data_IF_578258925733
#
_entry.id   IF_578258925733
#
_cell.length_a   1.000
_cell.length_b   1.000
_cell.length_c   1.000
_cell.angle_alpha   90.00
_cell.angle_beta   90.00
_cell.angle_gamma   90.00
#
_symmetry.space_group_name_H-M   'P 1'
#
loop_
_entity.id
_entity.type
_entity.pdbx_description
1 polymer ?
#
# COMPACT_ATOMS: atom_id res chain seq x y z
N UNK A 1 -9.93 -10.04 -11.00
CA UNK A 1 -8.91 -9.00 -11.59
C UNK A 1 -7.34 -9.68 -10.57
N UNK A 2 -6.69 -10.15 -10.09
CA UNK A 2 -5.53 -10.78 -9.19
C UNK A 2 -4.99 -9.38 -8.47
N UNK A 3 -5.75 -9.65 -7.18
CA UNK A 3 -4.47 -8.83 -5.90
C UNK A 3 -4.10 -9.49 -4.93
N UNK A 4 -2.57 -8.62 -4.35
CA UNK A 4 -1.90 -9.54 -3.58
C UNK A 4 -2.58 -9.06 -2.45
N UNK A 5 -1.82 -10.08 -1.37
CA UNK A 5 -2.41 -10.13 -0.03
C UNK A 5 -1.61 -8.28 0.67
N UNK A 6 -0.51 -7.90 -0.17
CA UNK A 6 0.15 -6.49 0.20
C UNK A 6 -0.51 -5.54 -0.84
N UNK A 7 -1.27 -4.73 -0.38
CA UNK A 7 -1.85 -3.80 -1.40
C UNK A 7 -1.42 -2.44 -0.49
N UNK A 8 -0.88 -1.26 -1.70
CA UNK A 8 -0.67 -0.34 -1.34
C UNK A 8 -1.66 0.57 -1.97
N UNK A 9 -2.03 1.59 -1.21
CA UNK A 9 -3.74 2.64 -1.62
C UNK A 9 -3.23 3.92 -1.91
N UNK A 10 -3.27 4.81 -2.74
CA UNK A 10 -2.54 5.35 -3.52
C UNK A 10 -3.60 6.42 -3.95
N UNK A 11 -4.08 8.08 -3.43
CA UNK A 11 -4.74 9.09 -4.18
C UNK A 11 -3.55 9.85 -5.38
N UNK A 12 -4.62 9.91 -6.48
CA UNK A 12 -3.81 11.02 -7.06
C UNK A 12 -4.02 12.31 -6.58
N UNK A 13 -3.47 13.12 -5.67
CA UNK A 13 -4.06 14.47 -4.64
C UNK A 13 -3.83 15.54 -5.36
N UNK A 14 -4.35 16.72 -5.39
CA UNK A 14 -4.06 17.39 -6.32
C UNK A 14 -2.25 18.33 -6.00
N UNK A 15 -1.71 17.56 -4.73
CA UNK A 15 -0.22 17.92 -4.86
C UNK A 15 0.55 16.82 -6.02
N UNK A 16 -0.09 15.63 -6.17
CA UNK A 16 0.71 14.57 -6.98
C UNK A 16 1.57 13.84 -6.31
N UNK A 17 1.56 13.39 -4.78
CA UNK A 17 2.60 12.97 -4.38
C UNK A 17 2.43 11.46 -4.50
N UNK A 18 0.71 10.89 -4.42
CA UNK A 18 0.54 9.83 -5.11
C UNK A 18 0.92 9.02 -5.95
N UNK A 19 0.40 9.76 -7.20
CA UNK A 19 0.99 9.36 -8.52
C UNK A 19 2.88 9.42 -8.47
N UNK A 20 3.56 10.48 -7.90
CA UNK A 20 4.82 10.51 -7.99
C UNK A 20 5.73 9.19 -7.35
N UNK A 21 4.61 8.67 -6.06
CA UNK A 21 4.64 7.51 -4.95
C UNK A 21 4.91 6.34 -5.95
N UNK A 22 3.68 5.82 -6.46
CA UNK A 22 3.56 5.11 -7.42
C UNK A 22 4.53 4.83 -8.56
N UNK A 23 5.00 5.71 -9.11
CA UNK A 23 5.88 6.11 -9.95
C UNK A 23 7.08 5.75 -9.78
N UNK A 24 7.83 5.99 -8.39
CA UNK A 24 9.34 6.38 -8.19
C UNK A 24 9.34 4.89 -7.24
N UNK A 25 8.50 4.02 -7.23
CA UNK A 25 8.73 2.65 -6.63
C UNK A 25 8.88 1.50 -7.84
N UNK A 26 10.12 0.88 -7.84
CA UNK A 26 10.07 -0.23 -8.94
C UNK A 26 10.01 -1.34 -8.23
N UNK A 27 10.14 -2.79 -8.99
CA UNK A 27 10.73 -3.89 -8.93
C UNK A 27 11.48 -3.88 -8.97
N UNK A 28 11.54 -4.30 -7.17
CA UNK A 28 13.65 -5.07 -7.34
C UNK A 28 14.00 -6.16 -8.41
N UNK A 29 15.21 -6.48 -8.87
CA UNK A 29 15.77 -7.57 -9.28
C UNK A 29 15.01 -9.25 -9.47
N UNK A 30 14.05 -9.32 -10.29
CA UNK A 30 13.14 -10.61 -10.62
C UNK A 30 11.56 -9.99 -10.11
N UNK A 31 11.66 -8.80 -9.61
CA UNK A 31 10.02 -8.46 -9.93
C UNK A 31 9.59 -8.05 -11.63
N UNK A 32 8.35 -8.08 -12.04
CA UNK A 32 7.55 -7.12 -13.20
C UNK A 32 6.76 -6.37 -12.50
N UNK A 33 6.88 -4.99 -12.94
CA UNK A 33 5.61 -4.15 -12.79
C UNK A 33 5.45 -4.23 -13.69
N UNK A 34 3.41 -4.63 -13.68
CA UNK A 34 2.98 -4.40 -15.09
C UNK A 34 1.73 -3.52 -14.11
N UNK A 35 1.06 -2.59 -15.13
CA UNK A 35 -0.27 -1.65 -15.00
C UNK A 35 -1.50 -2.05 -15.89
N UNK A 36 -2.42 -2.02 -15.08
CA UNK A 36 -3.41 -2.18 -15.94
C UNK A 36 -5.06 -1.28 -15.40
N UNK A 37 -5.34 -0.30 -16.44
CA UNK A 37 -6.73 0.12 -15.75
C UNK A 37 -7.58 -1.02 -15.29
N UNK A 38 -8.64 -0.14 -14.44
CA UNK A 38 -9.54 -0.83 -14.04
C UNK A 38 -11.01 0.13 -13.94
N UNK A 39 -12.29 -0.37 -13.71
CA UNK A 39 -13.31 0.05 -13.97
C UNK A 39 -14.38 -0.59 -13.09
N UNK A 40 -14.82 0.00 -11.83
CA UNK A 40 -15.66 -0.91 -11.20
C UNK A 40 -17.16 -0.31 -11.20
N UNK A 41 -18.06 -0.64 -11.96
CA UNK A 41 -19.54 -0.10 -11.57
C UNK A 41 -20.27 0.24 -10.41
N UNK A 42 -21.30 1.22 -10.27
CA UNK A 42 -21.47 1.87 -8.98
C UNK A 42 -23.27 1.78 -9.00
N UNK A 43 -23.30 1.13 -10.16
CA UNK A 43 -25.14 1.17 -9.89
C UNK A 43 -25.93 0.53 -8.94
N UNK A 44 -25.04 -0.26 -8.70
CA UNK A 44 -25.43 -1.04 -7.13
C UNK A 44 -25.90 -0.37 -5.92
N UNK A 45 -25.31 0.91 -6.05
CA UNK A 45 -25.29 2.10 -4.78
C UNK A 45 -26.23 3.32 -5.36
N UNK A 46 -26.73 2.84 -6.52
CA UNK A 46 -27.92 4.20 -7.10
C UNK A 46 -26.86 5.00 -7.66
N UNK A 47 -25.69 4.62 -7.70
CA UNK A 47 -24.96 5.23 -8.47
C UNK A 47 -24.77 5.37 -10.19
N UNK A 48 -25.95 5.20 -10.78
CA UNK A 48 -26.27 4.64 -11.95
C UNK A 48 -25.19 5.75 -13.20
N UNK A 49 -24.85 4.64 -14.01
CA UNK A 49 -23.44 5.60 -15.43
C UNK A 49 -22.30 5.99 -14.46
N UNK A 50 -21.78 6.32 -12.88
CA UNK A 50 -20.70 6.22 -12.55
C UNK A 50 -19.67 5.14 -12.34
N UNK A 51 -18.60 5.10 -11.70
CA UNK A 51 -17.60 3.95 -11.86
C UNK A 51 -16.51 4.31 -10.94
N UNK A 52 -16.27 3.51 -9.86
CA UNK A 52 -14.90 3.38 -9.96
C UNK A 52 -13.33 2.96 -11.09
N UNK A 53 -12.92 3.80 -11.32
CA UNK A 53 -12.24 3.82 -12.30
C UNK A 53 -10.54 4.34 -11.52
N UNK A 54 -9.89 3.67 -11.90
CA UNK A 54 -8.23 3.56 -11.69
C UNK A 54 -7.42 2.89 -12.35
N UNK A 55 -6.33 2.59 -11.44
CA UNK A 55 -4.78 2.11 -12.43
C UNK A 55 -4.46 1.10 -11.19
N UNK A 56 -4.72 0.05 -11.25
CA UNK A 56 -3.91 -1.01 -10.55
C UNK A 56 -2.79 -1.82 -11.13
N UNK A 57 -1.59 -1.30 -10.34
CA UNK A 57 -0.41 -1.34 -10.29
C UNK A 57 0.13 -2.87 -9.58
N UNK A 58 0.58 -4.04 -10.91
CA UNK A 58 1.20 -5.43 -9.75
C UNK A 58 2.72 -5.74 -9.95
N UNK A 59 2.89 -5.85 -8.96
CA UNK A 59 4.33 -6.41 -9.28
C UNK A 59 4.51 -7.98 -8.92
N UNK A 60 4.99 -9.05 -10.35
CA UNK A 60 5.19 -9.78 -9.74
C UNK A 60 6.43 -10.82 -10.32
N UNK A 61 6.31 -11.92 -9.51
CA UNK A 61 8.12 -12.86 -9.97
C UNK A 61 7.89 -13.05 -11.47
N UNK A 62 8.90 -12.31 -11.81
CA UNK A 62 9.35 -12.61 -13.71
C UNK A 62 9.33 -14.57 -13.85
N UNK A 63 9.87 -14.93 -12.79
CA UNK A 63 9.55 -16.16 -13.03
C UNK A 63 8.85 -17.46 -12.71
N UNK A 64 8.34 -18.00 -14.03
CA UNK A 64 7.46 -18.97 -13.48
C UNK A 64 8.43 -20.46 -12.94
N UNK A 65 9.51 -19.89 -11.84
CA UNK A 65 10.16 -20.87 -11.31
C UNK A 65 9.67 -20.46 -9.83
N UNK A 66 9.55 -21.60 -8.80
CA UNK A 66 9.45 -21.48 -7.66
C UNK A 66 11.15 -20.48 -7.13
N UNK A 67 10.62 -19.63 -6.06
CA UNK A 67 11.76 -18.81 -5.51
C UNK A 67 11.94 -20.10 -4.46
N UNK A 68 13.07 -20.76 -3.48
CA UNK A 68 13.41 -21.73 -2.98
C UNK A 68 12.36 -21.73 -1.52
N UNK A 69 11.23 -22.28 -1.02
CA UNK A 69 10.23 -22.40 0.03
C UNK A 69 11.81 -21.88 1.17
N UNK A 70 10.81 -21.40 1.99
CA UNK A 70 11.86 -21.13 3.36
C UNK A 70 11.88 -22.64 4.24
N UNK A 71 13.54 -22.64 4.29
CA UNK A 71 13.69 -24.08 4.64
C UNK A 71 13.40 -25.01 5.82
N UNK A 72 12.48 -24.33 6.32
CA UNK A 72 11.60 -24.98 7.63
C UNK A 72 10.16 -25.37 6.84
N UNK A 73 9.89 -25.26 5.51
CA UNK A 73 8.99 -26.56 5.33
C UNK A 73 9.03 -28.02 4.33
N UNK A 74 10.65 -27.68 4.22
CA UNK A 74 10.97 -28.81 3.51
C UNK A 74 10.93 -30.23 4.31
N UNK A 75 10.99 -30.06 5.96
CA UNK A 75 11.07 -30.87 6.67
C UNK A 75 9.44 -31.58 6.88
N UNK A 76 8.48 -30.63 6.85
CA UNK A 76 6.73 -30.86 6.64
C UNK A 76 6.77 -31.52 5.60
N UNK A 77 7.02 -31.50 4.07
CA UNK A 77 7.04 -32.07 3.01
C UNK A 77 7.31 -33.53 3.32
N UNK A 78 9.05 -33.77 3.67
CA UNK A 78 8.70 -35.49 3.97
C UNK A 78 7.96 -36.25 4.11
N UNK A 79 7.25 -35.23 5.85
CA UNK A 79 6.28 -36.31 6.30
C UNK A 79 5.24 -36.45 5.36
N UNK A 80 4.98 -35.88 4.36
CA UNK A 80 3.41 -35.97 3.95
C UNK A 80 3.18 -37.28 2.84
N UNK A 81 4.89 -38.03 2.43
CA UNK A 81 4.82 -38.75 1.77
C UNK A 81 4.33 -39.99 1.57
N UNK A 82 3.30 -40.05 1.96
CA UNK A 82 2.22 -41.30 2.43
C UNK A 82 1.14 -41.30 2.00
N UNK A 83 0.42 -40.06 0.72
CA UNK A 83 -0.81 -40.50 0.28
C UNK A 83 -0.26 -39.37 -1.17
N UNK A 84 -0.20 -40.31 -2.00
CA UNK A 84 0.05 -39.65 -3.67
C UNK A 84 -0.72 -39.29 -4.08
N UNK A 85 -2.19 -38.82 -4.00
CA UNK A 85 -3.38 -38.46 -4.64
C UNK A 85 -3.43 -36.70 -4.14
N UNK A 86 -3.06 -36.76 -3.04
CA UNK A 86 -3.41 -35.28 -2.22
C UNK A 86 -1.92 -34.66 -2.46
N UNK A 87 -0.77 -35.22 -3.02
CA UNK A 87 0.44 -34.87 -3.51
C UNK A 87 0.74 -34.08 -4.65
N UNK A 88 -0.27 -34.98 -5.80
CA UNK A 88 -0.03 -34.08 -7.06
C UNK A 88 -1.43 -32.79 -7.30
N UNK A 89 -2.77 -33.33 -5.88
CA UNK A 89 -3.42 -31.67 -6.30
C UNK A 89 -2.66 -30.42 -5.51
N UNK A 90 -1.72 -30.73 -4.26
CA UNK A 90 -1.07 -29.78 -4.03
C UNK A 90 -0.01 -29.32 -5.06
N UNK A 91 0.75 -30.30 -5.50
CA UNK A 91 1.96 -29.81 -6.40
C UNK A 91 1.18 -28.61 -7.33
N UNK A 92 0.17 -29.14 -7.90
CA UNK A 92 -0.78 -28.79 -8.81
C UNK A 92 -1.32 -27.35 -8.93
N UNK A 93 -1.72 -27.43 -7.29
CA UNK A 93 -1.83 -25.79 -6.83
C UNK A 93 -0.53 -24.91 -6.52
N UNK A 94 0.40 -25.69 -6.25
CA UNK A 94 1.48 -24.91 -5.76
C UNK A 94 2.20 -24.32 -7.37
N UNK A 95 2.11 -25.31 -8.56
CA UNK A 95 2.56 -24.87 -9.97
C UNK A 95 1.28 -24.14 -10.43
N UNK A 96 0.20 -23.83 -10.16
CA UNK A 96 -0.68 -22.72 -10.63
C UNK A 96 -0.55 -21.50 -9.92
N UNK A 97 -0.10 -21.41 -8.60
CA UNK A 97 -0.01 -20.23 -7.59
C UNK A 97 1.34 -19.76 -8.12
N UNK A 98 2.44 -20.10 -8.83
CA UNK A 98 3.47 -19.93 -9.30
C UNK A 98 4.36 -18.69 -10.07
N UNK A 99 2.70 -17.81 -10.15
CA UNK A 99 2.91 -16.30 -10.38
C UNK A 99 2.67 -15.23 -9.67
N UNK A 100 3.01 -15.75 -8.53
CA UNK A 100 2.85 -14.60 -7.06
C UNK A 100 3.23 -13.24 -7.28
N UNK A 101 1.46 -12.61 -7.60
CA UNK A 101 1.64 -11.11 -7.20
C UNK A 101 2.02 -11.15 -5.92
N UNK A 102 2.97 -10.65 -5.98
CA UNK A 102 3.66 -10.28 -4.49
C UNK A 102 3.49 -8.83 -3.96
N UNK A 103 2.80 -8.07 -4.88
CA UNK A 103 2.51 -6.63 -4.49
C UNK A 103 1.30 -5.60 -5.06
N UNK A 104 0.58 -5.25 -4.55
CA UNK A 104 -0.67 -4.67 -5.44
C UNK A 104 -0.68 -2.91 -4.81
N UNK A 105 -1.11 -2.46 -6.02
CA UNK A 105 -1.16 -0.80 -6.12
C UNK A 105 -2.46 -0.95 -6.48
N UNK A 106 -3.16 -0.04 -5.62
CA UNK A 106 -4.38 1.16 -6.36
C UNK A 106 -4.18 2.12 -6.13
N UNK A 107 -4.17 2.79 -7.57
CA UNK A 107 -3.70 4.42 -7.59
C UNK A 107 -4.91 4.81 -8.04
N UNK A 108 -5.62 5.29 -7.30
CA UNK A 108 -7.20 5.94 -7.11
C UNK A 108 -6.98 7.51 -7.73
N UNK A 109 -8.07 8.42 -8.63
CA UNK A 109 -8.96 9.32 -8.41
C UNK A 109 -8.78 10.04 -7.02
N UNK A 110 -8.54 11.22 -6.88
CA UNK A 110 -9.29 11.74 -5.54
C UNK A 110 -10.48 12.44 -5.58
N UNK A 111 -11.43 10.88 -5.87
CA UNK A 111 -12.92 11.09 -6.20
C UNK A 111 -13.72 12.04 -4.56
N UNK A 112 -14.88 12.63 -5.01
CA UNK A 112 -15.45 13.09 -4.01
C UNK A 112 -16.32 12.32 -3.45
N UNK A 113 -17.34 12.45 -2.32
CA UNK A 113 -18.82 12.13 -1.57
C UNK A 113 -19.41 12.24 -3.13
N UNK A 114 -20.63 10.97 -3.33
CA UNK A 114 -20.73 9.90 -2.93
C UNK A 114 -19.47 8.95 -3.48
N UNK A 115 -19.24 8.98 -4.53
CA UNK A 115 -18.36 7.89 -4.75
C UNK A 115 -17.03 7.52 -4.19
N UNK A 116 -16.74 8.80 -3.53
CA UNK A 116 -15.26 7.76 -2.78
C UNK A 116 -15.68 6.78 -2.03
N UNK A 117 -16.77 6.81 -1.48
CA UNK A 117 -17.52 5.84 -0.40
C UNK A 117 -17.64 4.83 -0.97
N UNK A 118 -18.18 4.63 -2.29
CA UNK A 118 -18.66 3.49 -3.00
C UNK A 118 -17.57 2.84 -3.48
N UNK A 119 -16.49 3.81 -4.16
CA UNK A 119 -15.63 3.21 -4.59
C UNK A 119 -14.31 2.03 -3.58
N UNK A 120 -14.14 3.18 -2.71
CA UNK A 120 -13.49 2.14 -1.35
C UNK A 120 -14.17 0.77 -1.24
N UNK A 121 -15.33 0.74 -1.02
CA UNK A 121 -16.12 -0.46 -0.57
C UNK A 121 -16.07 -1.38 -2.32
N UNK A 122 -15.94 -1.35 -2.83
CA UNK A 122 -15.83 -1.79 -3.98
C UNK A 122 -14.03 -2.48 -4.19
N UNK A 123 -13.43 -1.59 -3.52
CA UNK A 123 -11.91 -2.37 -3.71
C UNK A 123 -11.49 -2.75 -2.68
N UNK A 124 -12.03 -2.86 -1.45
CA UNK A 124 -12.05 -3.34 -0.27
C UNK A 124 -12.41 -5.15 -0.64
N UNK A 125 -13.60 -5.13 -1.45
CA UNK A 125 -14.53 -6.45 -1.99
C UNK A 125 -13.75 -6.98 -2.28
N UNK A 126 -13.14 -6.54 -3.48
CA UNK A 126 -12.08 -7.03 -4.52
C UNK A 126 -10.76 -7.68 -3.98
N UNK A 127 -10.33 -6.92 -3.58
CA UNK A 127 -9.28 -7.39 -2.34
C UNK A 127 -9.26 -8.67 -0.94
N UNK A 128 -10.63 -8.72 -1.16
CA UNK A 128 -11.35 -9.42 0.08
C UNK A 128 -11.46 -10.81 -0.85
N UNK A 129 -12.13 -10.69 -2.31
CA UNK A 129 -12.52 -11.71 -2.64
C UNK A 129 -11.35 -12.39 -3.78
N UNK A 130 -10.27 -12.11 -3.55
CA UNK A 130 -8.87 -13.00 -4.14
C UNK A 130 -7.83 -13.28 -3.28
N UNK A 131 -7.73 -13.01 -2.06
CA UNK A 131 -7.15 -13.62 -0.89
C UNK A 131 -7.43 -14.29 0.22
N UNK A 132 -8.53 -15.37 0.19
CA UNK A 132 -9.28 -15.84 1.00
C UNK A 132 -8.40 -16.88 2.23
N UNK A 133 -6.52 -17.02 1.37
CA UNK A 133 -6.06 -17.89 2.28
C UNK A 133 -5.12 -16.95 3.14
N UNK A 134 -4.87 -15.73 3.28
CA UNK A 134 -4.09 -14.79 3.55
C UNK A 134 -4.90 -13.59 3.69
N UNK A 135 -4.97 -13.10 4.90
CA UNK A 135 -5.70 -11.60 5.14
C UNK A 135 -4.83 -10.42 4.61
N UNK A 136 -5.41 -9.79 3.80
CA UNK A 136 -4.85 -8.44 3.05
C UNK A 136 -4.34 -7.80 4.04
N UNK A 137 -3.03 -7.04 3.87
CA UNK A 137 -2.55 -5.91 4.71
C UNK A 137 -2.81 -4.70 3.53
N UNK A 138 -2.97 -3.41 3.73
CA UNK A 138 -3.44 -2.31 3.33
C UNK A 138 -2.19 -0.94 4.00
N UNK A 139 -1.74 -0.84 2.71
CA UNK A 139 -0.85 0.40 2.95
C UNK A 139 -1.17 1.95 2.69
N UNK A 140 -1.24 2.57 3.63
CA UNK A 140 -1.90 3.69 3.45
C UNK A 140 -1.17 5.11 3.47
N UNK A 141 -0.44 5.59 2.25
CA UNK A 141 0.58 6.58 2.15
C UNK A 141 -0.13 7.97 2.52
N UNK A 142 -0.30 8.66 2.77
CA UNK A 142 -1.32 10.00 2.95
C UNK A 142 0.39 11.39 3.04
N UNK A 143 0.34 12.06 2.16
CA UNK A 143 1.33 13.20 2.24
C UNK A 143 0.78 14.13 2.44
N UNK A 144 1.29 15.39 2.96
CA UNK A 144 0.80 16.52 3.30
C UNK A 144 1.38 17.70 2.59
N UNK A 145 1.33 18.82 2.20
CA UNK A 145 1.91 19.90 1.91
C UNK A 145 2.22 20.62 2.82
N UNK A 146 3.29 21.03 3.34
CA UNK A 146 3.81 22.39 4.30
C UNK A 146 2.71 23.38 4.50
N UNK A 147 1.31 23.37 4.45
CA UNK A 147 0.46 24.49 4.44
C UNK A 147 0.26 24.17 6.18
N UNK A 148 0.46 25.13 7.16
CA UNK A 148 0.18 25.90 8.02
C UNK A 148 -0.30 24.94 9.20
N UNK A 149 -0.92 23.82 8.88
CA UNK A 149 -1.91 22.94 10.18
C UNK A 149 -0.76 22.50 10.68
N UNK A 150 0.74 22.32 10.98
CA UNK A 150 1.69 21.80 11.51
C UNK A 150 1.99 23.51 12.18
N UNK A 151 1.43 24.16 12.42
CA UNK A 151 1.82 25.60 13.64
C UNK A 151 2.44 25.00 14.86
N UNK A 152 2.29 23.95 15.24
CA UNK A 152 2.85 23.66 16.72
C UNK A 152 3.96 22.20 16.67
N UNK A 153 4.54 22.30 15.90
CA UNK A 153 5.63 21.24 15.40
C UNK A 153 7.09 22.08 15.39
N UNK A 154 6.83 23.53 15.72
CA UNK A 154 7.98 24.23 15.69
C UNK A 154 8.83 24.10 17.86
N UNK A 155 8.66 23.41 17.82
CA UNK A 155 9.99 23.35 19.33
C UNK A 155 10.23 21.78 19.84
N UNK A 156 11.90 22.81 19.91
CA UNK A 156 12.65 21.39 20.16
C UNK A 156 13.31 20.09 19.03
N UNK A 157 13.86 20.33 18.46
CA UNK A 157 15.46 20.50 18.74
C UNK A 157 16.35 21.01 17.81
N UNK A 158 17.60 21.63 17.82
CA UNK A 158 18.54 22.16 17.05
C UNK A 158 19.13 21.19 16.32
N UNK A 159 18.79 20.42 15.83
CA UNK A 159 19.41 19.25 15.08
C UNK A 159 19.01 18.84 13.98
N UNK A 160 19.94 18.99 12.78
CA UNK A 160 18.89 19.30 10.92
C UNK A 160 18.33 18.39 11.07
N UNK A 161 17.05 18.02 11.47
CA UNK A 161 16.20 16.30 11.44
C UNK A 161 15.42 16.42 10.58
N UNK A 162 15.54 15.07 9.50
CA UNK A 162 15.28 14.69 8.66
C UNK A 162 13.62 15.13 8.54
N UNK A 163 12.88 14.45 7.34
CA UNK A 163 11.39 14.36 7.48
C UNK A 163 11.21 13.13 8.13
N UNK A 164 9.79 13.63 9.13
CA UNK A 164 9.14 12.15 10.12
C UNK A 164 8.60 11.21 9.90
N UNK A 165 8.47 10.71 9.88
CA UNK A 165 7.29 9.60 9.29
C UNK A 165 6.89 9.53 10.42
N UNK A 166 4.87 9.40 10.32
CA UNK A 166 4.44 8.98 11.45
C UNK A 166 3.58 7.81 10.62
N UNK A 167 3.35 6.61 11.52
CA UNK A 167 2.57 5.36 11.62
C UNK A 167 1.99 5.16 12.31
N UNK A 168 0.46 4.45 12.07
CA UNK A 168 -0.75 4.39 12.96
C UNK A 168 -1.55 2.83 12.28
N UNK A 169 -1.45 1.90 13.02
CA UNK A 169 -2.35 0.41 12.62
C UNK A 169 -4.19 0.92 13.01
N UNK A 170 -4.27 0.73 11.80
CA UNK A 170 -5.75 0.82 11.84
C UNK A 170 -6.56 -0.59 11.55
N UNK A 171 -7.60 -0.71 12.11
CA UNK A 171 -8.86 -2.28 11.76
C UNK A 171 -8.01 -3.14 12.79
N UNK A 172 -7.53 -4.79 12.63
CA UNK A 172 -6.89 -5.09 13.16
C UNK A 172 -5.45 -4.85 12.88
N UNK A 173 -4.00 -5.85 13.80
CA UNK A 173 -3.08 -5.73 13.99
C UNK A 173 -2.31 -7.29 13.52
N UNK A 174 -1.01 -7.72 13.18
CA UNK A 174 -0.64 -8.41 12.76
C UNK A 174 0.91 -8.27 12.78
N UNK A 175 1.56 -9.18 12.65
CA UNK A 175 3.65 -9.58 13.01
C UNK A 175 3.74 -8.38 11.85
N UNK A 176 3.21 -7.94 10.70
CA UNK A 176 3.30 -7.36 9.88
C UNK A 176 3.24 -6.17 9.50
N UNK A 177 2.19 -5.93 10.29
CA UNK A 177 1.62 -4.48 10.47
C UNK A 177 2.41 -3.65 11.64
N UNK A 178 3.12 -4.59 12.60
CA UNK A 178 3.76 -4.30 13.47
C UNK A 178 5.26 -3.75 12.84
N UNK A 179 5.94 -4.23 12.31
CA UNK A 179 7.04 -4.37 11.57
C UNK A 179 6.78 -2.97 10.97
N UNK A 180 5.69 -2.81 9.97
CA UNK A 180 5.38 -1.24 9.62
C UNK A 180 5.74 -0.28 10.26
N UNK A 181 5.17 -0.20 11.20
CA UNK A 181 5.16 1.02 12.22
C UNK A 181 6.57 1.23 13.34
N UNK A 182 7.14 0.04 13.01
CA UNK A 182 8.78 0.13 14.12
C UNK A 182 9.15 0.92 13.89
N UNK A 183 10.37 2.10 14.71
CA UNK A 183 10.78 2.82 13.76
C UNK A 183 10.10 4.19 13.88
N UNK A 184 8.66 4.36 13.29
CA UNK A 184 7.85 5.65 13.21
C UNK A 184 7.76 5.98 14.93
N UNK A 185 6.88 7.31 14.46
CA UNK A 185 6.35 7.79 15.13
C UNK A 185 4.90 8.18 15.16
N UNK A 186 4.06 7.74 16.60
CA UNK A 186 2.56 7.83 16.45
C UNK A 186 2.11 9.28 16.14
N UNK A 187 1.05 9.42 15.16
CA UNK A 187 0.35 10.32 14.32
C UNK A 187 -0.70 11.02 16.19
N UNK A 188 -0.47 11.76 15.95
CA UNK A 188 -1.76 12.61 17.08
C UNK A 188 -2.87 12.41 16.73
N UNK A 189 -3.43 12.46 17.29
CA UNK A 189 -5.36 11.70 17.15
C UNK A 189 -6.15 13.24 16.84
N UNK A 190 -5.27 14.26 16.46
CA UNK A 190 -6.06 15.61 16.25
C UNK A 190 -5.64 15.03 14.53
N UNK A 191 -5.23 14.54 13.96
CA UNK A 191 -4.52 14.44 12.15
C UNK A 191 -5.60 14.38 11.66
N UNK A 192 -5.93 15.96 10.53
CA UNK A 192 -7.10 15.84 9.78
C UNK A 192 -6.53 15.53 8.47
N UNK A 193 -7.26 14.23 8.17
CA UNK A 193 -7.07 13.71 6.92
C UNK A 193 -8.13 14.68 6.02
N UNK A 194 -7.15 15.10 5.28
CA UNK A 194 -8.50 15.66 4.09
C UNK A 194 -8.99 15.13 2.52
N UNK A 195 -8.66 14.20 2.51
CA UNK A 195 -8.54 13.21 1.73
C UNK A 195 -9.72 12.48 1.52
N UNK A 196 -10.97 12.34 0.88
CA UNK A 196 -12.09 12.10 1.22
C UNK A 196 -11.78 10.10 0.58
N UNK A 197 -11.46 10.11 -0.35
CA UNK A 197 -11.09 8.51 -0.44
C UNK A 197 -10.33 8.06 0.88
N UNK A 198 -9.30 8.85 1.33
CA UNK A 198 -8.55 8.40 2.38
C UNK A 198 -9.48 7.95 3.83
N UNK A 199 -10.51 9.00 4.18
CA UNK A 199 -11.06 8.96 5.14
C UNK A 199 -12.14 7.80 4.84
N UNK A 200 -12.61 7.68 3.85
CA UNK A 200 -13.42 6.84 3.47
C UNK A 200 -12.93 5.48 3.81
N UNK A 201 -12.02 4.94 3.03
CA UNK A 201 -11.09 3.75 3.72
C UNK A 201 -11.19 3.71 4.77
N UNK A 202 -10.17 4.41 5.94
CA UNK A 202 -9.72 4.23 7.32
C UNK A 202 -11.21 4.09 7.55
N UNK A 203 -12.75 4.49 7.46
CA UNK A 203 -13.36 4.67 8.23
C UNK A 203 -13.97 2.92 8.08
N UNK A 204 -13.93 2.77 6.93
CA UNK A 204 -14.90 1.09 6.50
C UNK A 204 -13.56 -0.20 7.05
N UNK A 205 -12.58 -0.02 7.32
CA UNK A 205 -11.10 -0.58 7.30
C UNK A 205 -11.09 -1.07 9.15
N UNK A 206 -11.42 -0.04 9.35
CA UNK A 206 -12.18 0.06 11.23
C UNK A 206 -12.92 -0.83 11.33
N UNK A 207 -13.81 -0.59 10.34
CA UNK A 207 -15.41 -1.54 10.89
C UNK A 207 -15.23 -2.93 10.35
N UNK A 208 -14.54 -2.82 9.24
CA UNK A 208 -14.31 -4.48 8.80
C UNK A 208 -12.84 -5.01 9.52
N UNK A 209 -11.97 -4.66 10.12
CA UNK A 209 -11.14 -5.15 11.01
C UNK A 209 -9.95 -5.68 10.30
N UNK A 210 -9.76 -4.83 9.08
CA UNK A 210 -8.96 -5.51 7.77
C UNK A 210 -7.79 -4.39 8.14
N UNK A 211 -6.48 -5.49 8.76
CA UNK A 211 -4.88 -4.75 8.69
C UNK A 211 -4.62 -3.74 8.09
N UNK A 212 -4.41 -2.52 8.53
CA UNK A 212 -4.13 -1.49 7.50
C UNK A 212 -2.99 -0.92 8.54
N UNK A 213 -2.32 -0.14 7.63
CA UNK A 213 -0.74 1.50 8.38
C UNK A 213 -1.04 2.49 7.41
N UNK A 214 -1.45 3.29 8.40
CA UNK A 214 -1.31 4.60 7.30
C UNK A 214 -0.24 5.14 8.10
N UNK A 215 0.43 5.25 6.74
CA UNK A 215 1.83 6.17 7.11
C UNK A 215 1.14 8.10 6.57
N UNK A 216 1.78 8.67 7.06
CA UNK A 216 1.73 9.95 7.90
C UNK A 216 2.91 10.86 7.08
N UNK A 217 3.20 11.97 6.75
CA UNK A 217 4.17 12.61 6.70
C UNK A 217 3.99 14.30 6.00
N UNK A 218 4.73 15.07 6.44
CA UNK A 218 4.93 16.12 6.00
C UNK A 218 6.12 17.20 5.54
N UNK A 219 5.94 17.92 4.42
CA UNK A 219 7.02 18.23 4.46
C UNK A 219 7.37 19.67 5.24
N UNK A 220 8.76 19.69 6.07
CA UNK A 220 9.37 20.45 6.84
C UNK A 220 9.79 21.58 5.71
N UNK A 221 9.36 22.61 5.99
CA UNK A 221 9.89 24.21 5.45
C UNK A 221 11.96 24.18 6.39
N UNK A 222 12.62 23.80 5.11
CA UNK A 222 13.86 24.27 5.61
C UNK A 222 14.56 25.77 4.89
N UNK A 223 14.77 26.80 6.03
CA UNK A 223 14.88 27.92 5.81
C UNK A 223 16.24 27.94 4.69
N UNK A 224 16.12 27.95 3.42
CA UNK A 224 17.04 27.98 2.30
C UNK A 224 16.69 26.65 1.29
N UNK A 225 15.86 25.96 1.48
CA UNK A 225 15.95 25.12 0.71
C UNK A 225 14.47 25.25 -0.56
N UNK A 226 14.46 24.57 -1.77
CA UNK A 226 13.67 24.92 -2.81
C UNK A 226 12.45 23.66 -2.18
N UNK A 227 11.11 24.06 -2.84
CA UNK A 227 10.08 23.50 -2.50
C UNK A 227 9.99 22.43 -3.04
N UNK A 228 10.75 22.40 -4.28
CA UNK A 228 11.08 20.60 -5.10
C UNK A 228 11.82 19.76 -3.75
N UNK A 229 12.85 20.42 -3.54
CA UNK A 229 14.18 19.51 -2.43
C UNK A 229 13.17 19.30 -1.36
N UNK A 230 11.81 19.59 -0.77
CA UNK A 230 11.63 19.18 0.72
C UNK A 230 10.35 18.43 -0.38
N UNK A 231 10.01 18.45 -1.22
CA UNK A 231 8.85 17.83 -1.71
C UNK A 231 9.66 16.26 -2.03
N UNK A 232 11.02 16.20 -2.34
CA UNK A 232 11.60 14.69 -2.96
C UNK A 232 12.47 14.38 -1.51
N UNK A 233 12.43 14.79 -0.71
CA UNK A 233 12.77 14.32 0.69
C UNK A 233 11.71 13.53 1.64
N UNK A 234 10.41 14.31 1.40
CA UNK A 234 9.40 13.40 1.85
C UNK A 234 8.70 11.80 1.09
N UNK A 235 8.72 12.72 -0.70
CA UNK A 235 8.69 10.82 -1.35
C UNK A 235 9.82 10.44 -0.73
N UNK A 236 10.83 10.24 -0.76
CA UNK A 236 11.83 9.38 -0.15
C UNK A 236 11.81 8.81 0.81
N UNK A 237 11.58 9.79 1.90
CA UNK A 237 10.95 8.91 3.02
C UNK A 237 10.07 8.01 3.46
N UNK A 238 8.94 8.44 3.18
CA UNK A 238 7.86 7.19 2.61
C UNK A 238 8.19 6.36 1.64
N UNK A 239 8.35 6.67 0.48
CA UNK A 239 9.29 5.62 -0.47
C UNK A 239 10.50 4.39 0.05
N UNK A 240 11.35 5.09 0.85
CA UNK A 240 12.57 3.93 1.38
C UNK A 240 11.33 2.95 2.31
N UNK A 241 10.96 3.49 2.99
CA UNK A 241 10.23 3.03 4.36
C UNK A 241 9.36 1.89 3.45
N UNK A 242 8.48 2.28 2.12
CA UNK A 242 7.22 1.28 1.65
C UNK A 242 8.41 0.39 1.60
N UNK A 243 9.13 0.56 0.24
CA UNK A 243 9.67 -0.58 0.07
C UNK A 243 10.87 -1.40 0.79
N UNK A 244 11.30 -0.63 1.73
CA UNK A 244 12.14 -1.99 2.63
C UNK A 244 10.95 -3.22 3.16
N UNK A 245 9.90 -2.89 3.08
CA UNK A 245 8.80 -3.66 3.80
C UNK A 245 8.41 -4.66 2.60
N UNK A 246 8.11 -4.53 1.56
CA UNK A 246 7.29 -4.86 0.38
C UNK A 246 7.95 -5.28 -0.79
N UNK A 247 9.32 -5.43 -0.40
CA UNK A 247 10.56 -6.02 -1.34
C UNK A 247 10.50 -5.47 -3.09
N UNK A 248 10.52 -3.94 -2.75
CA UNK A 248 10.42 -2.69 -3.56
C UNK A 248 11.50 -2.01 -3.80
N UNK A 249 12.21 -1.01 -4.47
CA UNK A 249 13.12 -0.14 -4.72
C UNK A 249 12.62 1.10 -4.92
N UNK A 250 12.88 2.02 -4.40
CA UNK A 250 13.06 3.20 -4.20
C UNK A 250 13.46 4.21 -5.21
N UNK A 251 12.75 4.70 -6.61
CA UNK A 251 13.90 5.88 -7.66
C UNK A 251 13.70 6.70 -7.19
N UNK A 252 14.82 7.64 -6.83
CA UNK A 252 14.71 9.14 -6.26
C UNK A 252 14.15 10.03 -7.45
N UNK A 253 14.53 9.48 -9.02
CA UNK A 253 14.81 10.29 -10.40
C UNK A 253 13.78 9.46 -10.90
N UNK A 254 12.17 10.37 -11.16
CA UNK A 254 11.46 9.43 -11.77
C UNK A 254 11.55 11.08 -13.18
N UNK A 255 11.81 11.16 -14.01
CA UNK A 255 11.72 11.77 -15.21
C UNK A 255 10.84 11.18 -16.17
#
# INVERSE_FOLDING_TARGET
MRVASRVVVLVRDAAGYGAALADALRPSPGLTRVSSPFDLPLDKYGLNGEKASGELVSFSDSSGSPQPFPAFLQDSLYRCARAPLLFMDVMLKISIYHLTITVSFFVLPDYRPPVAACAMNEILALISSEAPSIQPVLIVPFITRPSGCFHGMVNATKTGQLTTLHAAEIGASNEFTHLLVDGTIKPRPSLQIRSEPIQCLLEIVRVLKIPTVLLVTSGGQHQGKSSSDSDLEVLQCVGDHVAKHINLEFQRNCH
#
